data_IF_726777026225
#
_entry.id   IF_726777026225
#
_cell.length_a   1.000
_cell.length_b   1.000
_cell.length_c   1.000
_cell.angle_alpha   90.00
_cell.angle_beta   90.00
_cell.angle_gamma   90.00
#
_symmetry.space_group_name_H-M   'P 1'
#
loop_
_entity.id
_entity.type
_entity.pdbx_description
1 polymer ?
#
# COMPACT_ATOMS: atom_id res chain seq x y z
N UNK A 1 -3.05 13.34 13.62
CA UNK A 1 -2.63 14.50 12.07
C UNK A 1 -1.53 16.09 12.54
N UNK A 2 -1.27 16.33 12.45
CA UNK A 2 -0.49 17.41 12.12
C UNK A 2 -0.90 18.73 10.99
N UNK A 3 -1.59 19.59 11.95
CA UNK A 3 -2.12 20.86 10.32
C UNK A 3 -0.63 21.79 10.55
N UNK A 4 0.06 22.26 9.14
CA UNK A 4 1.07 22.81 8.93
C UNK A 4 0.56 24.31 8.37
N UNK A 5 2.26 24.82 8.97
CA UNK A 5 1.90 26.55 8.63
C UNK A 5 2.43 26.52 7.13
N UNK A 6 2.77 27.48 6.74
CA UNK A 6 3.25 27.91 5.50
C UNK A 6 4.59 27.74 5.42
N UNK A 7 5.31 27.20 4.18
CA UNK A 7 6.40 26.95 3.87
C UNK A 7 6.86 25.09 4.38
N UNK A 8 6.23 24.52 5.15
CA UNK A 8 6.22 23.30 5.66
C UNK A 8 6.06 22.44 4.09
N UNK A 9 7.02 21.34 3.90
CA UNK A 9 6.65 20.48 2.71
C UNK A 9 6.03 19.34 3.34
N UNK A 10 4.64 18.87 2.42
CA UNK A 10 3.86 17.74 2.94
C UNK A 10 4.18 16.43 1.89
N UNK A 11 3.88 15.05 2.11
CA UNK A 11 3.81 14.09 1.35
C UNK A 11 2.99 12.74 2.08
N UNK A 12 2.55 11.83 1.65
CA UNK A 12 2.28 10.75 2.12
C UNK A 12 3.02 10.12 2.61
N UNK A 13 2.58 9.61 4.12
CA UNK A 13 3.25 8.90 5.21
C UNK A 13 2.77 8.10 5.51
N UNK A 14 1.87 7.08 4.27
CA UNK A 14 0.90 6.27 4.35
C UNK A 14 0.16 5.70 5.44
N UNK A 15 -0.42 7.13 6.00
CA UNK A 15 -1.49 7.43 7.29
C UNK A 15 -0.47 7.04 8.24
N UNK A 16 0.85 7.39 8.26
CA UNK A 16 1.53 6.99 9.89
C UNK A 16 0.56 6.98 11.34
N UNK A 17 0.01 7.99 11.52
CA UNK A 17 -1.32 7.78 12.54
C UNK A 17 -2.06 6.55 12.79
N UNK A 18 -2.56 6.06 11.85
CA UNK A 18 -2.78 4.89 12.11
C UNK A 18 -2.22 4.04 12.11
N UNK A 19 -1.02 4.02 11.64
CA UNK A 19 -0.08 2.60 11.96
C UNK A 19 0.36 2.96 13.61
N UNK A 20 1.01 4.13 14.06
CA UNK A 20 0.96 4.14 15.34
C UNK A 20 -0.32 3.33 16.12
N UNK A 21 -1.30 3.84 15.88
CA UNK A 21 -1.89 3.75 17.08
C UNK A 21 -2.75 2.21 16.94
N UNK A 22 -2.73 1.67 16.01
CA UNK A 22 -2.87 -0.14 15.81
C UNK A 22 -1.69 -0.51 15.97
N UNK A 23 0.08 -0.23 16.37
CA UNK A 23 0.64 -0.48 16.51
C UNK A 23 0.99 -0.74 18.45
N UNK A 24 0.59 0.54 18.64
CA UNK A 24 0.28 0.90 20.47
C UNK A 24 -1.20 -0.19 20.75
N UNK A 25 -1.80 -0.61 19.98
CA UNK A 25 -3.17 -1.37 20.31
C UNK A 25 -2.70 -2.85 21.00
N UNK A 26 -1.59 -3.59 19.16
CA UNK A 26 -1.29 -4.68 19.31
C UNK A 26 -0.20 -4.84 20.04
N UNK A 27 0.50 -3.68 20.93
CA UNK A 27 1.54 -4.23 21.85
C UNK A 27 0.63 -4.01 23.57
N UNK A 28 0.03 -3.08 23.55
CA UNK A 28 -0.92 -3.44 24.54
C UNK A 28 -1.43 -4.82 24.93
N UNK A 29 -2.11 -5.29 23.66
CA UNK A 29 -2.69 -6.46 24.26
C UNK A 29 -1.13 -7.68 23.74
N UNK A 30 -0.35 -7.31 23.69
CA UNK A 30 0.97 -8.60 23.62
C UNK A 30 0.70 -9.43 22.75
N UNK A 31 0.88 -9.08 21.44
CA UNK A 31 0.81 -9.25 20.19
C UNK A 31 1.14 -8.20 18.75
N UNK A 32 1.41 -8.79 17.66
CA UNK A 32 1.74 -8.46 16.31
C UNK A 32 0.69 -7.70 16.12
N UNK A 33 0.57 -6.53 15.21
CA UNK A 33 -0.55 -6.22 13.89
C UNK A 33 -1.06 -7.07 12.83
N UNK A 34 -1.89 -7.42 12.94
CA UNK A 34 -2.88 -8.59 12.39
C UNK A 34 -3.30 -7.40 11.07
N UNK A 35 -3.03 -8.46 9.61
CA UNK A 35 -3.51 -8.09 8.73
C UNK A 35 -4.61 -7.52 8.83
N UNK A 36 -4.95 -6.24 8.08
CA UNK A 36 -6.71 -5.65 7.80
C UNK A 36 -6.93 -4.37 9.10
N UNK A 37 -5.91 -4.62 10.03
CA UNK A 37 -5.98 -3.59 11.28
C UNK A 37 -5.59 -2.05 11.02
N UNK A 38 -4.88 -2.19 9.98
CA UNK A 38 -4.50 -0.89 9.45
C UNK A 38 -4.80 -0.69 8.32
N UNK A 39 -5.81 0.07 7.57
CA UNK A 39 -5.96 0.60 6.68
C UNK A 39 -5.83 2.38 6.39
N UNK A 40 -5.49 2.25 5.33
CA UNK A 40 -5.22 3.87 5.14
C UNK A 40 -6.20 4.26 4.13
N UNK A 41 -6.10 5.84 4.18
CA UNK A 41 -7.46 6.82 4.24
C UNK A 41 -7.96 6.06 2.62
N UNK A 42 -6.91 6.46 1.98
CA UNK A 42 -7.13 6.04 0.17
C UNK A 42 -7.21 4.70 0.14
N UNK A 43 -7.47 3.72 1.07
CA UNK A 43 -7.29 2.41 0.84
C UNK A 43 -8.67 2.13 1.06
N UNK A 44 -9.14 2.57 2.51
CA UNK A 44 -10.58 2.54 2.93
C UNK A 44 -11.73 3.42 2.39
N UNK A 45 -11.02 4.26 1.38
CA UNK A 45 -12.24 5.29 0.50
C UNK A 45 -12.23 4.66 -0.91
N UNK A 46 -11.46 3.77 -1.61
CA UNK A 46 -11.36 3.22 -2.81
C UNK A 46 -12.89 1.98 -2.86
N UNK A 47 -13.80 2.16 -3.57
CA UNK A 47 -14.73 1.71 -3.86
C UNK A 47 -14.67 0.26 -4.58
N UNK A 48 -13.68 0.32 -5.12
CA UNK A 48 -13.05 -0.69 -6.43
C UNK A 48 -11.62 -1.83 -5.40
N UNK A 49 -11.37 -1.35 -4.35
CA UNK A 49 -10.38 -2.08 -3.90
C UNK A 49 -8.71 -1.87 -4.67
N UNK A 50 -8.46 -0.73 -5.78
CA UNK A 50 -7.34 -0.78 -6.31
C UNK A 50 -6.17 -0.43 -5.09
N UNK A 51 -5.88 -0.28 -4.18
CA UNK A 51 -5.09 0.06 -3.36
C UNK A 51 -5.13 -1.15 -2.15
N UNK A 52 -4.21 -1.80 -1.73
CA UNK A 52 -3.66 -3.03 -1.15
C UNK A 52 -2.65 -2.54 -0.27
N UNK A 53 -3.25 -2.01 1.49
CA UNK A 53 -1.78 -2.21 2.24
C UNK A 53 -1.83 -2.95 3.15
N UNK A 54 -0.38 -3.66 3.89
CA UNK A 54 0.16 -4.34 4.55
C UNK A 54 1.03 -4.81 5.07
N UNK A 55 1.61 -5.48 5.96
CA UNK A 55 2.91 -5.97 6.04
C UNK A 55 3.71 -6.76 4.95
N UNK A 56 4.87 -6.55 4.57
CA UNK A 56 5.57 -6.86 3.30
C UNK A 56 6.37 -7.70 3.68
N UNK A 57 6.72 -8.24 5.36
CA UNK A 57 7.60 -9.10 5.87
C UNK A 57 7.13 -10.59 5.75
N UNK A 58 5.56 -10.26 5.88
CA UNK A 58 4.67 -11.46 5.92
C UNK A 58 4.42 -11.78 4.64
N UNK A 59 5.10 -13.26 4.24
CA UNK A 59 4.77 -13.57 2.88
C UNK A 59 3.14 -14.07 2.77
N UNK A 60 2.67 -14.24 3.17
CA UNK A 60 1.08 -14.54 3.44
C UNK A 60 0.28 -13.61 3.40
N UNK A 61 0.43 -12.54 3.79
CA UNK A 61 -0.14 -11.02 3.64
C UNK A 61 -0.37 -10.89 1.96
N UNK A 62 -1.67 -10.47 1.79
CA UNK A 62 -2.33 -10.09 0.63
C UNK A 62 -1.12 -9.04 -0.23
N UNK A 63 -0.35 -8.07 0.19
CA UNK A 63 0.41 -7.26 -0.99
C UNK A 63 2.02 -8.34 -1.03
N UNK A 64 2.17 -8.99 -0.33
CA UNK A 64 3.03 -9.69 -0.28
C UNK A 64 2.77 -10.23 -1.68
N UNK A 65 2.06 -11.12 -2.07
CA UNK A 65 1.21 -11.87 -2.89
C UNK A 65 0.69 -11.44 -4.36
N UNK A 66 0.36 -9.89 -3.61
CA UNK A 66 0.28 -9.08 -4.90
C UNK A 66 1.90 -8.31 -5.72
N UNK A 67 2.53 -8.42 -4.71
CA UNK A 67 3.96 -7.82 -5.05
C UNK A 67 4.58 -9.00 -5.74
N UNK A 68 4.33 -10.29 -5.82
CA UNK A 68 4.97 -11.35 -6.67
C UNK A 68 4.07 -11.74 -7.92
N UNK A 69 2.79 -11.11 -8.31
CA UNK A 69 2.37 -11.25 -9.63
C UNK A 69 3.18 -11.06 -10.48
N UNK A 70 2.90 -11.39 -11.69
CA UNK A 70 3.57 -11.36 -12.57
C UNK A 70 3.78 -10.08 -13.39
N UNK A 71 2.24 -9.04 -12.82
CA UNK A 71 1.96 -7.65 -13.36
C UNK A 71 2.43 -6.87 -12.67
N UNK A 72 3.19 -7.12 -11.37
CA UNK A 72 4.01 -6.13 -10.41
C UNK A 72 4.92 -5.53 -11.40
N UNK A 73 4.90 -3.94 -11.45
CA UNK A 73 5.93 -3.43 -11.67
C UNK A 73 6.64 -2.36 -10.32
N UNK A 74 7.44 -1.72 -10.45
CA UNK A 74 7.74 -0.68 -9.91
C UNK A 74 8.20 0.58 -10.82
N UNK A 75 7.69 2.21 -10.22
CA UNK A 75 7.75 3.45 -11.10
C UNK A 75 9.40 2.85 -10.87
N UNK A 76 9.81 3.94 -12.24
CA UNK A 76 11.24 4.44 -12.70
C UNK A 76 12.27 3.30 -11.68
N UNK A 77 12.43 2.06 -11.94
CA UNK A 77 12.79 1.00 -11.44
C UNK A 77 14.36 0.86 -11.66
N UNK A 78 14.95 1.26 -12.85
CA UNK A 78 15.75 1.54 -13.75
C UNK A 78 16.99 2.62 -12.82
N UNK A 79 16.09 3.81 -12.02
CA UNK A 79 16.86 4.17 -10.86
C UNK A 79 17.23 3.78 -9.54
N UNK A 80 17.17 2.59 -9.71
CA UNK A 80 17.15 1.65 -8.19
C UNK A 80 16.57 2.25 -6.92
N UNK A 81 15.57 3.08 -6.69
CA UNK A 81 15.01 4.06 -5.66
C UNK A 81 14.54 3.08 -4.72
N UNK A 82 14.10 1.35 -5.00
CA UNK A 82 13.28 0.34 -4.56
C UNK A 82 12.01 0.97 -3.65
N UNK A 83 11.62 2.04 -4.52
CA UNK A 83 10.09 1.97 -3.72
C UNK A 83 9.08 0.96 -3.10
N UNK A 84 8.62 1.47 -1.70
CA UNK A 84 7.63 0.39 -1.20
C UNK A 84 6.50 0.30 -1.89
N UNK A 85 6.21 1.14 -2.87
CA UNK A 85 4.81 0.57 -3.11
C UNK A 85 5.16 -0.30 -4.73
N UNK A 86 4.29 -0.70 -5.19
CA UNK A 86 4.80 -1.44 -6.32
C UNK A 86 2.70 -1.56 -7.05
N UNK A 87 3.29 -1.02 -8.45
CA UNK A 87 1.87 -1.22 -9.30
C UNK A 87 1.80 -2.07 -10.17
N UNK A 88 0.37 -2.75 -10.33
CA UNK A 88 -0.53 -4.00 -11.31
C UNK A 88 -0.66 -3.35 -12.41
N UNK A 89 0.42 -3.81 -13.58
CA UNK A 89 -0.51 -3.68 -15.13
C UNK A 89 -1.44 -3.64 -15.18
N UNK A 90 -2.70 -2.90 -16.08
CA UNK A 90 -3.95 -3.16 -16.29
C UNK A 90 -3.94 -3.88 -17.67
N UNK A 91 -4.71 -4.76 -17.10
CA UNK A 91 -5.09 -5.73 -17.94
C UNK A 91 -6.33 -5.13 -18.95
N UNK A 92 -6.22 -4.77 -20.55
CA UNK A 92 -7.21 -3.89 -21.31
C UNK A 92 -7.67 -5.27 -22.04
N UNK A 93 -8.46 -5.98 -22.45
CA UNK A 93 -9.28 -6.91 -23.13
C UNK A 93 -9.72 -6.37 -24.17
N UNK A 94 -8.53 -5.69 -25.40
CA UNK A 94 -8.54 -5.36 -26.15
C UNK A 94 -9.66 -5.96 -27.79
N UNK A 95 -10.91 -5.59 -27.63
CA UNK A 95 -11.62 -5.96 -28.68
C UNK A 95 -11.02 -6.47 -29.80
N UNK A 96 -10.94 -7.91 -30.53
CA UNK A 96 -10.30 -8.27 -30.98
C UNK A 96 -8.78 -7.97 -31.97
N UNK A 97 -8.02 -8.57 -32.36
CA UNK A 97 -7.68 -9.33 -33.75
C UNK A 97 -9.43 -9.38 -34.42
N UNK A 98 -9.34 -8.36 -35.29
CA UNK A 98 -10.16 -8.53 -36.19
C UNK A 98 -9.19 -9.14 -37.50
N UNK A 99 -9.51 -9.98 -38.44
CA UNK A 99 -8.80 -10.89 -39.97
C UNK A 99 -8.84 -9.51 -40.62
#
# INVERSE_FOLDING_TARGET
MTVRSKGVMEKCTFCVQRIIEAKDEAVNQGRNVREGEVTPACAQSCPSHAIVFGNLKDPESRVSRLRQDKRAYRVLDHLYTRPAVSYLKAIRRNQSHKS
#
